data_IF_795073543543
#
_entry.id   IF_795073543543
#
_cell.length_a   1.000
_cell.length_b   1.000
_cell.length_c   1.000
_cell.angle_alpha   90.00
_cell.angle_beta   90.00
_cell.angle_gamma   90.00
#
_symmetry.space_group_name_H-M   'P 1'
#
loop_
_entity.id
_entity.type
_entity.pdbx_description
1 polymer ?
#
# COMPACT_ATOMS: atom_id res chain seq x y z
N UNK A 1 11.42 4.23 -21.32
CA UNK A 1 10.25 4.62 -19.98
C UNK A 1 11.20 4.59 -18.63
N UNK A 2 11.15 5.26 -17.99
CA UNK A 2 11.99 4.81 -16.71
C UNK A 2 10.98 4.02 -15.70
N UNK A 3 11.33 3.35 -14.99
CA UNK A 3 11.03 2.57 -13.96
C UNK A 3 10.69 3.00 -12.39
N UNK A 4 11.16 4.22 -12.41
CA UNK A 4 10.78 4.70 -11.15
C UNK A 4 9.45 5.41 -11.03
N UNK A 5 9.31 6.19 -12.61
CA UNK A 5 8.24 6.95 -12.75
C UNK A 5 7.00 6.12 -12.50
N UNK A 6 7.10 4.87 -12.83
CA UNK A 6 5.91 3.45 -12.82
C UNK A 6 5.68 3.50 -11.37
N UNK A 7 6.84 3.01 -10.36
CA UNK A 7 6.84 2.78 -8.50
C UNK A 7 5.50 4.36 -8.11
N UNK A 8 6.23 5.41 -8.70
CA UNK A 8 5.77 6.77 -7.75
C UNK A 8 4.14 6.71 -8.30
N UNK A 9 3.48 6.16 -9.86
CA UNK A 9 2.14 6.09 -9.97
C UNK A 9 1.29 5.14 -9.32
N UNK A 10 2.28 3.96 -8.89
CA UNK A 10 0.98 3.11 -7.68
C UNK A 10 1.27 3.59 -6.37
N UNK A 11 2.06 4.11 -5.98
CA UNK A 11 1.88 4.72 -4.09
C UNK A 11 1.20 5.80 -4.45
N UNK A 12 0.91 6.65 -5.94
CA UNK A 12 -0.30 7.37 -5.75
C UNK A 12 -1.54 7.43 -5.85
N UNK A 13 -1.53 5.93 -6.47
CA UNK A 13 -3.10 5.52 -6.30
C UNK A 13 -3.21 4.75 -5.25
N UNK A 14 -2.50 4.37 -3.94
CA UNK A 14 -2.54 3.73 -2.59
C UNK A 14 -2.73 4.96 -1.74
N UNK A 15 -2.67 6.13 -2.01
CA UNK A 15 -2.88 7.57 -1.60
C UNK A 15 -4.49 7.63 -1.45
N UNK A 16 -4.52 7.77 -3.13
CA UNK A 16 -5.77 8.07 -3.22
C UNK A 16 -6.94 7.14 -2.60
N UNK A 17 -6.49 6.34 -2.76
CA UNK A 17 -7.50 5.02 -2.31
C UNK A 17 -7.96 5.18 -0.61
N UNK A 18 -7.03 5.63 0.04
CA UNK A 18 -6.08 5.93 1.58
C UNK A 18 -7.35 7.26 1.66
N UNK A 19 -7.22 8.31 1.20
CA UNK A 19 -8.03 9.08 0.98
C UNK A 19 -9.09 8.99 1.31
N UNK A 20 -9.61 8.62 -0.37
CA UNK A 20 -11.15 8.12 -0.34
C UNK A 20 -11.96 7.34 0.75
N UNK A 21 -11.14 6.36 1.17
CA UNK A 21 -11.43 5.52 2.74
C UNK A 21 -11.98 6.55 3.54
N UNK A 22 -10.54 7.49 3.82
CA UNK A 22 -11.54 8.13 4.95
C UNK A 22 -12.03 9.28 4.73
N UNK A 23 -12.28 10.02 3.80
CA UNK A 23 -13.21 10.60 3.37
C UNK A 23 -15.14 9.89 3.50
N UNK A 24 -14.72 8.40 2.83
CA UNK A 24 -15.91 8.06 2.92
C UNK A 24 -16.57 7.37 4.30
N UNK A 25 -15.64 7.16 5.13
CA UNK A 25 -15.63 7.09 6.37
C UNK A 25 -16.18 8.14 7.34
N UNK A 26 -15.95 9.12 6.97
CA UNK A 26 -16.63 10.40 7.48
C UNK A 26 -17.53 10.75 7.35
N UNK A 27 -18.05 10.99 5.63
CA UNK A 27 -19.21 11.02 5.41
C UNK A 27 -20.39 9.92 5.54
N UNK A 28 -19.76 8.87 5.86
CA UNK A 28 -21.19 8.04 6.32
C UNK A 28 -20.72 7.38 7.79
N UNK A 29 -21.56 8.43 8.47
CA UNK A 29 -21.94 8.27 9.94
C UNK A 29 -22.33 6.69 10.41
N UNK A 30 -21.20 5.29 10.48
CA UNK A 30 -21.51 4.23 10.44
C UNK A 30 -21.98 3.85 11.79
N UNK A 31 -23.70 3.46 11.97
CA UNK A 31 -23.48 2.72 13.12
C UNK A 31 -22.66 1.80 13.45
N UNK A 32 -21.88 1.34 14.62
CA UNK A 32 -21.17 0.72 15.05
C UNK A 32 -21.01 -0.84 14.66
N UNK A 33 -21.55 -1.31 14.11
CA UNK A 33 -21.94 -2.83 13.72
C UNK A 33 -22.37 -3.17 12.31
N UNK A 34 -22.17 -2.00 11.40
CA UNK A 34 -22.20 -2.58 10.21
C UNK A 34 -21.16 -2.84 9.25
N UNK A 35 -21.74 -3.86 8.45
CA UNK A 35 -20.64 -4.50 7.56
C UNK A 35 -19.77 -3.18 6.37
N UNK A 36 -20.15 -2.15 6.37
CA UNK A 36 -19.54 -1.26 5.65
C UNK A 36 -18.07 -0.46 6.67
N UNK A 37 -18.80 -0.54 7.72
CA UNK A 37 -17.10 -0.38 8.80
C UNK A 37 -16.34 -1.10 9.21
N UNK A 38 -16.87 -2.72 8.91
CA UNK A 38 -15.25 -3.81 8.82
C UNK A 38 -14.61 -3.58 7.57
N UNK A 39 -15.59 -3.23 6.27
CA UNK A 39 -14.82 -2.91 5.06
C UNK A 39 -14.37 -1.97 5.02
N UNK A 40 -14.36 -0.97 5.19
CA UNK A 40 -13.99 0.35 5.70
C UNK A 40 -12.54 0.59 6.12
N UNK A 41 -12.45 -0.50 7.02
CA UNK A 41 -11.59 -0.44 8.36
C UNK A 41 -10.60 -1.66 7.36
N UNK A 42 -10.94 -2.29 6.58
CA UNK A 42 -10.15 -3.06 5.88
C UNK A 42 -9.18 -2.55 4.71
N UNK A 43 -10.45 -1.43 4.31
CA UNK A 43 -9.92 -0.65 3.29
C UNK A 43 -8.54 0.39 3.45
N UNK A 44 -9.07 0.70 4.54
CA UNK A 44 -8.30 2.31 4.88
C UNK A 44 -6.72 1.28 5.62
N UNK A 45 -6.55 0.09 6.38
CA UNK A 45 -5.45 -0.52 6.67
C UNK A 45 -4.71 -0.83 5.35
N UNK A 46 -5.28 -1.89 4.86
CA UNK A 46 -4.79 -2.07 3.56
C UNK A 46 -3.97 -0.99 2.40
N UNK A 47 -4.69 -0.18 2.35
CA UNK A 47 -4.19 1.20 1.49
C UNK A 47 -2.81 2.00 2.05
N UNK A 48 -3.29 2.13 4.02
CA UNK A 48 -2.01 3.06 3.83
C UNK A 48 -0.47 2.10 4.78
N UNK A 49 -0.87 0.56 4.72
CA UNK A 49 0.01 -0.18 4.86
C UNK A 49 0.86 -0.16 3.51
N UNK A 50 0.11 -0.57 2.40
CA UNK A 50 0.73 -0.62 1.04
C UNK A 50 1.14 0.56 1.25
N UNK A 51 0.62 2.03 1.17
CA UNK A 51 1.62 3.09 0.52
C UNK A 51 2.70 3.36 1.67
N UNK A 52 2.92 2.24 3.02
CA UNK A 52 4.65 3.03 3.61
C UNK A 52 5.19 2.27 3.00
N UNK A 53 4.90 0.42 2.54
CA UNK A 53 5.85 -0.20 1.84
C UNK A 53 6.37 0.35 0.31
N UNK A 54 5.61 1.12 -0.37
CA UNK A 54 5.66 1.48 -1.88
C UNK A 54 6.68 2.65 -1.55
N UNK A 55 6.79 3.52 -0.18
CA UNK A 55 7.68 4.88 -0.05
C UNK A 55 9.05 3.57 0.09
N UNK A 56 9.10 2.76 0.98
CA UNK A 56 10.19 2.38 0.95
C UNK A 56 10.63 1.53 -0.05
N UNK A 57 9.65 1.04 -0.80
CA UNK A 57 10.27 -0.01 -1.99
C UNK A 57 11.15 1.53 -2.99
N UNK A 58 10.52 2.67 -2.87
CA UNK A 58 11.06 3.80 -3.97
C UNK A 58 12.14 4.36 -2.95
N UNK A 59 12.62 4.42 -1.97
CA UNK A 59 13.57 4.55 -1.41
C UNK A 59 14.46 3.87 -1.49
N UNK A 60 14.73 2.25 -1.39
CA UNK A 60 15.54 0.92 -1.66
C UNK A 60 16.09 1.43 -2.77
N UNK A 61 14.68 2.03 -4.08
CA UNK A 61 14.89 1.24 -5.24
C UNK A 61 15.90 2.67 -5.67
N UNK A 62 15.99 3.96 -5.45
CA UNK A 62 16.76 5.13 -5.83
C UNK A 62 17.86 5.06 -5.10
N UNK A 63 18.19 4.42 -3.56
CA UNK A 63 19.79 3.92 -3.27
C UNK A 63 20.35 3.10 -4.19
N UNK A 64 20.01 1.88 -4.51
CA UNK A 64 20.51 1.30 -5.34
C UNK A 64 20.87 1.88 -6.57
N UNK A 65 19.83 2.15 -7.32
CA UNK A 65 20.32 2.95 -8.43
C UNK A 65 21.47 4.29 -8.41
N UNK A 66 20.93 4.65 -7.31
CA UNK A 66 22.33 6.09 -7.37
C UNK A 66 22.90 6.04 -6.15
N UNK A 67 23.08 5.16 -5.40
CA UNK A 67 24.59 5.17 -4.54
C UNK A 67 25.23 4.06 -5.12
N UNK A 68 24.68 2.55 -5.19
CA UNK A 68 25.28 1.68 -5.76
C UNK A 68 25.73 1.33 -7.34
N UNK A 69 24.89 2.59 -8.15
CA UNK A 69 25.08 2.40 -9.36
C UNK A 69 24.64 0.98 -9.93
N UNK A 70 24.17 0.41 -9.77
CA UNK A 70 23.69 -0.78 -10.09
C UNK A 70 22.49 -0.93 -10.34
N UNK A 71 22.06 -0.58 -11.94
CA UNK A 71 20.70 -0.73 -12.34
C UNK A 71 19.65 -1.84 -12.59
N UNK A 72 20.92 -3.43 -13.06
CA UNK A 72 20.24 -4.44 -13.03
C UNK A 72 19.69 -5.37 -11.49
N UNK A 73 20.20 -4.85 -10.56
CA UNK A 73 19.87 -4.98 -9.17
C UNK A 73 18.63 -4.03 -9.07
N UNK A 74 18.71 -3.20 -9.33
CA UNK A 74 17.27 -2.20 -8.90
C UNK A 74 16.28 -3.03 -9.75
N UNK A 75 16.41 -2.92 -10.96
CA UNK A 75 15.45 -3.35 -11.65
C UNK A 75 15.03 -5.02 -11.28
N UNK A 76 15.88 -5.94 -10.69
CA UNK A 76 15.54 -7.13 -10.50
C UNK A 76 14.50 -7.17 -8.71
N UNK A 77 15.12 -6.06 -7.87
CA UNK A 77 13.89 -6.00 -7.00
C UNK A 77 12.86 -5.09 -7.18
N UNK A 78 12.27 -4.80 -8.19
CA UNK A 78 10.94 -4.64 -8.84
C UNK A 78 10.03 -5.43 -8.32
N UNK A 79 10.63 -6.44 -8.23
CA UNK A 79 9.35 -7.98 -8.52
C UNK A 79 8.89 -8.20 -7.01
N UNK A 80 10.19 -8.01 -6.49
CA UNK A 80 10.08 -7.97 -4.96
C UNK A 80 8.68 -6.96 -4.00
N UNK A 81 9.53 -6.17 -4.68
CA UNK A 81 8.69 -4.65 -4.13
C UNK A 81 7.25 -4.67 -4.47
N UNK A 82 6.86 -5.43 -5.67
CA UNK A 82 5.46 -5.83 -5.90
C UNK A 82 4.57 -6.78 -5.28
N UNK A 83 5.73 -8.10 -4.80
CA UNK A 83 5.23 -8.71 -3.88
C UNK A 83 4.76 -8.39 -1.83
N UNK A 84 5.90 -7.24 -2.03
CA UNK A 84 6.15 -6.90 -0.55
C UNK A 84 5.19 -5.65 -0.13
N UNK A 85 4.65 -4.75 -1.03
CA UNK A 85 3.74 -4.15 -1.04
C UNK A 85 1.82 -4.50 -1.43
N UNK A 86 1.96 -5.42 -1.91
CA UNK A 86 0.87 -5.76 -2.32
C UNK A 86 0.46 -6.99 -1.35
N UNK A 87 1.25 -8.48 -1.70
CA UNK A 87 1.09 -9.04 -0.68
C UNK A 87 0.82 -8.73 0.99
N UNK A 88 2.05 -8.28 1.81
CA UNK A 88 2.31 -7.99 2.87
C UNK A 88 0.49 -7.60 3.21
N UNK A 89 0.36 -6.61 2.89
CA UNK A 89 -0.73 -5.67 3.82
C UNK A 89 -1.88 -6.30 3.34
N UNK A 90 -2.12 -7.27 1.82
CA UNK A 90 -3.48 -8.26 1.94
C UNK A 90 -2.97 -9.23 2.94
N UNK A 91 -2.19 -9.49 3.68
CA UNK A 91 -1.97 -10.63 4.59
C UNK A 91 -1.94 -10.33 6.07
N UNK A 92 -2.13 -8.83 6.19
CA UNK A 92 -2.62 -8.52 7.48
C UNK A 92 -3.43 -7.74 7.37
N UNK A 93 -4.35 -7.08 6.04
CA UNK A 93 -5.44 -7.19 6.34
C UNK A 93 -6.50 -8.13 6.18
N UNK A 94 -6.69 -9.14 5.63
CA UNK A 94 -7.28 -10.83 5.53
C UNK A 94 -7.35 -10.79 7.05
N UNK A 95 -5.78 -10.98 7.87
CA UNK A 95 -5.69 -11.69 8.89
C UNK A 95 -6.68 -11.36 9.89
N UNK A 96 -6.48 -9.61 9.72
CA UNK A 96 -7.63 -8.25 10.88
C UNK A 96 -8.86 -8.77 11.05
N UNK A 97 -9.05 -9.19 9.41
CA UNK A 97 -10.77 -9.43 9.46
C UNK A 97 -10.78 -10.89 9.89
N UNK A 98 -10.16 -11.91 9.36
CA UNK A 98 -10.84 -13.28 9.83
C UNK A 98 -11.14 -12.64 11.57
N UNK A 99 -9.74 -12.46 12.22
CA UNK A 99 -9.47 -12.42 13.62
C UNK A 99 -11.01 -11.13 14.14
N UNK A 100 -11.62 -10.73 13.58
CA UNK A 100 -12.75 -9.96 14.03
C UNK A 100 -12.05 -9.05 14.52
N UNK A 101 -10.78 -8.27 15.01
CA UNK A 101 -10.47 -7.33 15.12
C UNK A 101 -10.22 -6.30 14.85
N UNK A 102 -11.15 -6.14 13.72
CA UNK A 102 -11.50 -4.61 12.98
C UNK A 102 -13.19 -4.84 13.35
#
# INVERSE_FOLDING_TARGET
RTTPRKLLVYLSVTDLLSAVSYAYGVWRAFLTDSVDCVVQGAISTFANTSSFFWTVAIALYLYVFIVRSNQRVADSLVLLFHLVSWGVPLIITVTAVSLQKI
#
